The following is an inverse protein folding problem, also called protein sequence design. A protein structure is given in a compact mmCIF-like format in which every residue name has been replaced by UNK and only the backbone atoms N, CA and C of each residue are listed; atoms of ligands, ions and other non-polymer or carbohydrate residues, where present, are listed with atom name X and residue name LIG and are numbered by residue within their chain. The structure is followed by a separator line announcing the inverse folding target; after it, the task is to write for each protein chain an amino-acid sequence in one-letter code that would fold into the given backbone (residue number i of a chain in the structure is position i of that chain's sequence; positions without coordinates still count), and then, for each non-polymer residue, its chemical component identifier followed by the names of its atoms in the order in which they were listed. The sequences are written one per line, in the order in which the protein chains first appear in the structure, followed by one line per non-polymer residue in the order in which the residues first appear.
data_IF_608981717012
#
_entry.id   IF_608981717012
#
_cell.length_a   1.000
_cell.length_b   1.000
_cell.length_c   1.000
_cell.angle_alpha   90.00
_cell.angle_beta   90.00
_cell.angle_gamma   90.00
#
_symmetry.space_group_name_H-M   'P 1'
#
loop_
_entity.id
_entity.type
_entity.pdbx_description
1 polymer ?
#
# COMPACT_ATOMS: atom_id res chain seq x y z
N UNK A 1 -4.06 3.44 -7.95
CA UNK A 1 -5.12 4.25 -7.16
C UNK A 1 -4.86 5.45 -5.98
N UNK A 2 -5.36 6.65 -6.54
CA UNK A 2 -5.29 7.58 -5.65
C UNK A 2 -6.44 7.72 -3.95
N UNK A 3 -6.68 6.82 -4.06
CA UNK A 3 -7.24 6.48 -2.72
C UNK A 3 -5.93 6.72 -1.67
N UNK A 4 -6.49 7.92 -0.82
CA UNK A 4 -5.34 8.57 0.04
C UNK A 4 -6.26 8.86 2.23
N UNK A 5 -7.47 8.76 1.93
CA UNK A 5 -8.25 9.04 2.91
C UNK A 5 -9.20 7.47 3.63
N UNK A 6 -9.78 7.88 4.91
CA UNK A 6 -10.55 6.45 5.15
C UNK A 6 -11.90 6.35 4.76
N UNK A 7 -12.42 6.92 3.63
CA UNK A 7 -13.47 6.64 2.86
C UNK A 7 -12.81 5.92 2.27
N UNK A 8 -12.07 6.38 1.18
CA UNK A 8 -11.35 5.66 0.05
C UNK A 8 -10.89 4.43 0.61
N UNK A 9 -10.54 4.15 1.28
CA UNK A 9 -9.97 2.74 1.74
C UNK A 9 -10.69 1.90 2.09
N UNK A 10 -11.86 2.36 2.54
CA UNK A 10 -13.49 1.36 2.72
C UNK A 10 -14.14 1.50 0.86
N UNK A 11 -13.78 2.00 0.18
CA UNK A 11 -14.43 1.73 -0.77
C UNK A 11 -13.36 0.85 -1.87
N UNK A 12 -12.52 0.90 -1.82
CA UNK A 12 -11.43 0.34 -2.27
C UNK A 12 -11.45 -1.14 -1.74
N UNK A 13 -11.02 -1.69 -0.07
CA UNK A 13 -11.35 -2.44 -0.07
C UNK A 13 -12.93 -3.26 -0.51
N UNK A 14 -13.73 -2.82 -0.38
CA UNK A 14 -15.02 -3.43 -0.53
C UNK A 14 -14.93 -4.05 -1.94
N UNK A 15 -14.23 -2.88 -3.02
CA UNK A 15 -14.05 -3.92 -4.16
C UNK A 15 -12.94 -5.07 -4.25
N UNK A 16 -12.21 -5.48 -3.32
CA UNK A 16 -10.66 -5.89 -3.39
C UNK A 16 -11.60 -7.26 -2.68
N UNK A 17 -12.60 -6.97 -1.62
CA UNK A 17 -13.40 -8.72 -1.47
C UNK A 17 -13.78 -8.92 -2.35
N UNK A 18 -14.59 -8.45 -3.27
CA UNK A 18 -15.59 -8.76 -3.83
C UNK A 18 -14.37 -9.64 -5.26
N UNK A 19 -13.22 -9.85 -5.10
CA UNK A 19 -12.68 -10.30 -5.93
C UNK A 19 -11.82 -11.54 -5.17
N UNK A 20 -11.68 -12.84 -6.15
CA UNK A 20 -11.41 -14.10 -5.68
C UNK A 20 -10.32 -14.31 -6.05
N UNK A 21 -9.53 -13.59 -5.19
CA UNK A 21 -7.76 -13.67 -5.61
C UNK A 21 -6.79 -13.45 -4.38
N UNK A 22 -5.57 -13.49 -4.83
CA UNK A 22 -4.63 -13.14 -3.32
C UNK A 22 -4.14 -11.59 -3.75
N UNK A 23 -4.26 -10.64 -2.61
CA UNK A 23 -4.53 -9.15 -2.99
C UNK A 23 -2.88 -8.83 -1.73
N UNK A 24 -2.52 -8.32 -2.97
CA UNK A 24 -0.84 -7.78 -2.18
C UNK A 24 -0.76 -6.16 -2.22
N UNK A 25 -0.50 -5.44 -0.98
CA UNK A 25 -0.79 -3.74 -1.26
C UNK A 25 0.25 -3.79 -0.78
N UNK A 26 0.69 -2.87 -1.48
CA UNK A 26 1.95 -1.57 -1.53
C UNK A 26 1.45 -0.30 -0.83
N UNK A 27 2.08 0.33 -0.06
CA UNK A 27 1.16 1.76 0.54
C UNK A 27 2.78 2.63 1.01
N UNK A 28 2.38 3.65 0.47
CA UNK A 28 3.21 4.73 1.27
C UNK A 28 2.03 6.15 1.51
N UNK A 29 2.25 6.74 2.59
CA UNK A 29 1.60 7.34 3.05
C UNK A 29 2.24 8.99 3.32
N UNK A 30 1.84 10.01 3.59
CA UNK A 30 1.93 11.27 4.30
C UNK A 30 2.09 11.04 5.45
N UNK A 31 2.83 11.95 6.51
CA UNK A 31 2.87 11.93 7.61
C UNK A 31 2.03 12.46 8.77
N UNK A 32 1.52 12.80 8.13
CA UNK A 32 0.10 13.98 8.64
C UNK A 32 -1.20 13.08 8.71
N UNK A 33 -1.40 11.57 8.24
CA UNK A 33 -2.59 10.64 8.67
C UNK A 33 -2.39 10.12 9.64
N UNK A 34 -3.73 9.10 9.93
CA UNK A 34 -4.11 8.90 10.52
C UNK A 34 -3.40 6.82 9.88
N UNK A 35 -2.56 6.40 10.05
CA UNK A 35 -2.14 5.07 8.97
C UNK A 35 -2.75 4.14 9.29
N UNK A 36 -3.26 4.11 10.99
CA UNK A 36 -3.57 2.69 11.47
C UNK A 36 -5.46 2.69 11.16
N UNK A 37 -6.08 4.02 11.08
CA UNK A 37 -7.61 4.14 10.36
C UNK A 37 -7.69 3.69 9.12
N UNK A 38 -6.46 4.41 8.62
CA UNK A 38 -6.18 3.98 7.11
C UNK A 38 -6.38 2.74 6.67
N UNK A 39 -5.19 1.77 7.35
CA UNK A 39 -5.02 0.95 6.89
C UNK A 39 -6.31 -0.42 7.64
N UNK A 40 -6.53 0.21 8.35
CA UNK A 40 -7.73 -0.97 9.18
C UNK A 40 -8.81 -1.17 8.56
N UNK A 41 -8.74 -0.51 7.36
CA UNK A 41 -10.08 -0.84 6.12
C UNK A 41 -9.88 -1.81 5.16
N UNK A 42 -8.81 -2.62 5.33
CA UNK A 42 -7.99 -3.31 4.47
C UNK A 42 -8.34 -4.74 5.96
N UNK A 43 -9.06 -5.92 4.09
CA UNK A 43 -9.08 -7.19 5.25
C UNK A 43 -8.55 -8.17 3.79
N UNK A 44 -8.65 -9.63 4.73
CA UNK A 44 -7.66 -10.49 3.77
C UNK A 44 -6.84 -10.13 3.45
N UNK A 45 -6.41 -8.88 3.32
CA UNK A 45 -5.17 -8.94 2.13
C UNK A 45 -3.77 -10.13 2.49
N UNK A 46 -2.85 -10.28 1.75
CA UNK A 46 -2.26 -11.47 1.40
C UNK A 46 -0.63 -11.23 1.76
N UNK A 47 -0.66 -10.00 1.27
CA UNK A 47 0.93 -8.91 1.84
C UNK A 47 0.90 -7.54 1.83
N UNK A 48 1.27 -6.83 2.74
CA UNK A 48 2.05 -5.44 3.24
C UNK A 48 3.25 -4.89 2.32
N UNK A 49 3.23 -4.31 1.97
CA UNK A 49 4.45 -3.51 1.86
C UNK A 49 4.76 -2.45 1.75
N UNK A 50 5.66 -1.56 2.65
CA UNK A 50 4.99 -0.10 2.81
C UNK A 50 6.71 0.40 2.59
N UNK A 51 6.33 1.28 1.80
CA UNK A 51 7.61 1.72 1.19
C UNK A 51 7.36 3.21 1.54
N UNK A 52 8.71 4.00 0.39
CA UNK A 52 9.27 5.25 0.73
C UNK A 52 8.65 6.04 -0.49
N UNK A 53 7.64 7.74 -0.09
CA UNK A 53 7.36 8.22 -1.10
C UNK A 53 8.63 9.17 -1.85
N UNK A 54 8.99 8.99 -3.05
CA UNK A 54 9.94 9.69 -3.76
C UNK A 54 9.16 11.28 -3.43
N UNK A 55 10.74 12.02 -3.51
CA UNK A 55 10.63 13.28 -3.52
C UNK A 55 9.25 14.07 -2.50
N UNK A 56 9.31 13.75 -1.59
CA UNK A 56 7.87 14.19 -0.75
C UNK A 56 8.82 13.88 1.04
N UNK A 57 9.19 15.24 1.57
CA UNK A 57 9.73 15.39 2.73
C UNK A 57 8.46 15.04 3.92
N UNK A 58 7.52 15.35 3.26
CA UNK A 58 6.86 15.03 4.35
C UNK A 58 5.78 13.58 4.31
N UNK A 59 6.43 12.81 4.03
CA UNK A 59 5.97 11.45 4.06
C UNK A 59 6.50 10.93 4.76
N UNK A 60 5.77 10.36 5.57
CA UNK A 60 6.42 8.98 6.47
C UNK A 60 7.40 7.92 6.04
N UNK A 61 8.81 7.76 6.45
CA UNK A 61 9.96 6.92 6.27
C UNK A 61 8.78 5.56 6.00
N UNK A 62 9.23 4.25 4.93
CA UNK A 62 8.62 3.47 4.78
C UNK A 62 8.66 2.33 5.95
N UNK A 63 10.07 2.61 7.00
CA UNK A 63 10.46 1.81 7.63
C UNK A 63 9.47 2.16 9.28
N UNK A 64 9.62 3.60 9.56
CA UNK A 64 8.22 3.85 10.28
C UNK A 64 7.07 3.64 10.12
N UNK A 65 6.62 3.44 8.82
CA UNK A 65 5.48 3.14 8.72
C UNK A 65 5.21 1.85 9.10
N UNK A 66 6.19 1.19 8.46
CA UNK A 66 5.86 -0.86 8.92
C UNK A 66 5.71 -0.59 10.57
N UNK A 67 5.96 -0.24 11.03
CA UNK A 67 6.63 -0.05 12.62
C UNK A 67 5.24 0.33 12.73
N UNK A 68 4.89 1.28 12.62
CA UNK A 68 3.63 1.49 13.01
C UNK A 68 2.29 0.96 12.71
N UNK A 69 2.36 -0.36 11.65
CA UNK A 69 1.41 -1.00 11.10
C UNK A 69 1.65 -2.72 11.35
N UNK A 70 1.89 -2.51 12.92
CA UNK A 70 2.39 -3.99 13.31
C UNK A 70 1.26 -4.96 13.88
N UNK A 71 0.37 -4.79 13.50
CA UNK A 71 -1.20 -5.70 13.54
C UNK A 71 -0.95 -6.37 12.17
N UNK A 72 -0.42 -6.07 11.21
CA UNK A 72 -0.23 -6.81 10.18
C UNK A 72 0.88 -8.37 9.66
N UNK A 73 0.72 -9.00 9.70
CA UNK A 73 1.61 -10.21 9.89
C UNK A 73 2.51 -10.50 8.53
N UNK A 74 2.09 -10.79 7.55
CA UNK A 74 2.94 -10.38 6.51
C UNK A 74 3.68 -8.96 5.81
N UNK A 75 3.96 -8.37 6.65
CA UNK A 75 4.63 -6.74 6.27
C UNK A 75 6.29 -7.09 6.20
N UNK A 76 6.33 -6.06 4.62
CA UNK A 76 7.59 -5.83 4.70
C UNK A 76 7.78 -3.98 4.61
N UNK A 77 9.08 -4.04 4.24
CA UNK A 77 9.19 -2.69 3.79
C UNK A 77 10.69 -2.42 2.52
N UNK A 78 10.34 -1.77 1.10
CA UNK A 78 10.89 -1.89 0.63
C UNK A 78 11.18 0.06 0.11
N UNK A 79 12.15 0.09 -0.39
CA UNK A 79 12.51 1.57 -0.70
C UNK A 79 12.13 2.32 -1.76
N UNK A 80 11.35 1.44 -2.72
CA UNK A 80 10.70 1.71 -3.45
C UNK A 80 9.34 0.54 -4.80
N UNK A 81 8.79 1.48 -5.20
CA UNK A 81 7.66 0.92 -5.80
C UNK A 81 8.04 -0.35 -6.75
N UNK A 82 9.13 0.11 -7.37
CA UNK A 82 9.75 -1.12 -8.22
C UNK A 82 10.15 -2.15 -7.46
N UNK A 83 11.03 -1.66 -6.83
CA UNK A 83 11.55 -2.93 -5.46
C UNK A 83 10.39 -4.06 -4.71
N UNK A 84 9.40 -3.11 -3.98
CA UNK A 84 7.98 -3.66 -3.72
C UNK A 84 7.68 -4.73 -4.70
N UNK A 85 7.11 -4.45 -6.10
CA UNK A 85 6.90 -5.31 -7.01
C UNK A 85 7.91 -6.57 -7.04
N UNK A 86 9.17 -6.28 -7.23
CA UNK A 86 9.70 -7.59 -7.80
C UNK A 86 10.06 -8.16 -6.37
N UNK A 87 9.88 -7.82 -5.32
CA UNK A 87 10.08 -8.85 -4.00
C UNK A 87 8.43 -9.63 -3.51
N UNK A 88 7.38 -9.09 -4.86
CA UNK A 88 6.12 -9.82 -4.39
C UNK A 88 5.60 -11.23 -5.10
N UNK A 89 5.57 -12.51 -4.75
CA UNK A 89 5.24 -13.90 -5.16
C UNK A 89 3.49 -13.77 -6.02
N UNK A 90 3.91 -12.83 -7.12
CA UNK A 90 2.77 -12.98 -7.80
C UNK A 90 2.50 -13.92 -8.66
N UNK A 91 0.94 -14.93 -8.53
CA UNK A 91 0.40 -15.96 -9.09
C UNK A 91 -0.37 -15.99 -9.75
N UNK A 92 -0.91 -16.30 -10.78
CA UNK A 92 -2.52 -16.49 -11.00
C UNK A 92 -2.57 -15.26 -11.49
N UNK A 93 -3.73 -15.32 -11.08
CA UNK A 93 -4.86 -14.06 -11.13
C UNK A 93 -4.70 -13.20 -9.92
N UNK A 94 -3.17 -12.83 -8.98
CA UNK A 94 -3.00 -12.43 -7.78
C UNK A 94 -2.76 -11.36 -8.56
N UNK A 95 -3.37 -9.54 -7.63
CA UNK A 95 -3.19 -8.74 -8.23
C UNK A 95 -2.32 -7.90 -6.83
N UNK A 96 -1.92 -6.80 -7.49
CA UNK A 96 -1.06 -5.65 -6.76
C UNK A 96 -1.36 -5.02 -6.88
N UNK A 97 -1.99 -3.97 -5.40
CA UNK A 97 -2.54 -2.94 -5.59
C UNK A 97 -1.71 -1.67 -4.71
N UNK A 98 -1.41 -0.45 -5.44
CA UNK A 98 0.00 0.48 -4.68
C UNK A 98 -1.50 1.85 -4.52
N UNK A 99 -1.51 1.92 -3.10
CA UNK A 99 -2.44 2.95 -2.44
C UNK A 99 -1.88 3.84 -1.14
N UNK A 100 -2.66 4.76 -0.94
CA UNK A 100 -1.71 5.54 0.24
C UNK A 100 -2.00 7.22 0.06
N UNK A 101 -1.62 7.57 -1.15
CA UNK A 101 -1.30 8.69 -1.57
C UNK A 101 -1.22 9.18 -3.29
N UNK A 102 -1.49 10.14 -3.57
CA UNK A 102 -2.38 10.56 -5.07
C UNK A 102 -0.26 10.65 -5.58
N UNK A 103 0.65 11.01 -4.94
CA UNK A 103 1.88 11.41 -5.18
C UNK A 103 2.33 9.72 -5.77
N UNK A 104 1.87 8.60 -5.40
CA UNK A 104 2.59 7.26 -5.73
C UNK A 104 1.81 6.71 -7.10
N UNK A 105 0.66 7.34 -7.98
CA UNK A 105 0.27 7.58 -8.77
C UNK A 105 1.12 7.70 -10.06
N UNK A 106 1.67 8.74 -9.61
CA UNK A 106 2.79 9.57 -10.97
C UNK A 106 3.96 8.23 -11.06
N UNK A 107 4.36 7.75 -9.64
CA UNK A 107 5.36 6.49 -10.12
C UNK A 107 4.89 5.54 -10.61
N UNK A 108 3.65 5.13 -10.44
CA UNK A 108 3.12 4.02 -10.91
C UNK A 108 3.09 4.13 -12.42
N UNK A 109 2.93 5.62 -12.95
CA UNK A 109 2.63 5.68 -14.33
C UNK A 109 4.25 5.32 -15.03
N UNK A 110 4.87 6.10 -14.12
CA UNK A 110 6.62 5.81 -15.08
C UNK A 110 6.53 4.52 -15.48
N UNK A 111 6.16 3.26 -14.12
CA UNK A 111 6.58 1.93 -14.23
C UNK A 111 6.48 1.48 -15.99
N UNK A 112 5.51 1.95 -16.24
CA UNK A 112 4.47 1.60 -17.82
C UNK A 112 5.98 2.55 -18.96
#
# INVERSE_FOLDING_TARGET
DGSHNPLGAKVLNEYLESLNCNKHIIVGMMSNKDHNEYMSYFKNISTLTTIDIPNQPNSIKGKELKDKLNSFKNIQYKESITDAIRSIPVKGNDIIVITGSLYLAGEVLNLN
#
